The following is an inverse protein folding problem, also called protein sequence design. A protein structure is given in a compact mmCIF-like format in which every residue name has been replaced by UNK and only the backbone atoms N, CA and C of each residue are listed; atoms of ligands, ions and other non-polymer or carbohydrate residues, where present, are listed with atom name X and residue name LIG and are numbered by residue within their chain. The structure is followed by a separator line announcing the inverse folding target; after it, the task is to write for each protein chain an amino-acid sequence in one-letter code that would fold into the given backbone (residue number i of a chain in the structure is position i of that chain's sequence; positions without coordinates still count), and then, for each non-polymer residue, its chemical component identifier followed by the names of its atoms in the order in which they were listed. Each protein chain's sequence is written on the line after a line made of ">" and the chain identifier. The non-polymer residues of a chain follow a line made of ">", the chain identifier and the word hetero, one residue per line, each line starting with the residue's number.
data_IF_043647462825
#
_entry.id   IF_043647462825
#
_cell.length_a   1.000
_cell.length_b   1.000
_cell.length_c   1.000
_cell.angle_alpha   90.00
_cell.angle_beta   90.00
_cell.angle_gamma   90.00
#
_symmetry.space_group_name_H-M   'P 1'
#
loop_
_entity.id
_entity.type
_entity.pdbx_description
1 polymer ?
#
# COMPACT_ATOMS: atom_id res chain seq x y z
N UNK A 1 -15.36 21.21 -14.16
CA UNK A 1 -15.84 20.21 -12.70
C UNK A 1 -16.00 18.75 -13.67
N UNK A 2 -15.96 18.04 -13.60
CA UNK A 2 -16.56 16.44 -13.99
C UNK A 2 -18.05 16.43 -13.76
N UNK A 3 -19.28 15.78 -13.66
CA UNK A 3 -20.17 15.04 -13.52
C UNK A 3 -19.74 13.82 -12.56
N UNK A 4 -20.53 13.14 -11.98
CA UNK A 4 -20.11 11.91 -10.98
C UNK A 4 -19.79 10.83 -11.65
N UNK A 5 -20.83 10.78 -13.24
CA UNK A 5 -20.89 9.99 -14.14
C UNK A 5 -19.16 9.82 -14.49
N UNK A 6 -19.12 10.52 -14.98
CA UNK A 6 -18.15 10.93 -16.10
C UNK A 6 -16.50 10.78 -15.02
N UNK A 7 -16.47 10.90 -13.57
CA UNK A 7 -15.75 10.75 -12.67
C UNK A 7 -15.36 9.59 -12.45
N UNK A 8 -16.50 8.47 -12.42
CA UNK A 8 -16.30 6.90 -12.42
C UNK A 8 -16.13 6.48 -13.21
N UNK A 9 -16.12 6.89 -15.12
CA UNK A 9 -15.83 6.36 -15.71
C UNK A 9 -14.43 6.60 -15.80
N UNK A 10 -13.64 7.63 -15.74
CA UNK A 10 -12.67 8.28 -15.73
C UNK A 10 -11.67 7.04 -14.56
N UNK A 11 -12.25 6.66 -12.85
CA UNK A 11 -11.59 5.74 -12.49
C UNK A 11 -11.51 4.49 -12.99
N UNK A 12 -12.88 4.05 -13.15
CA UNK A 12 -12.62 2.51 -14.00
C UNK A 12 -11.67 2.35 -15.61
N UNK A 13 -11.60 3.53 -16.24
CA UNK A 13 -10.69 3.52 -17.10
C UNK A 13 -9.05 3.59 -16.85
N UNK A 14 -8.65 4.18 -15.57
CA UNK A 14 -7.39 4.20 -15.15
C UNK A 14 -6.82 2.90 -14.69
N UNK A 15 -8.01 2.35 -13.93
CA UNK A 15 -7.49 0.96 -13.09
C UNK A 15 -8.12 -0.40 -14.24
N UNK A 16 -8.61 0.30 -15.37
CA UNK A 16 -8.52 -1.00 -16.66
C UNK A 16 -6.56 -0.43 -17.49
N UNK A 17 -6.71 0.45 -17.53
CA UNK A 17 -5.44 0.94 -18.28
C UNK A 17 -4.09 -0.29 -17.66
N UNK A 18 -4.55 0.04 -15.87
CA UNK A 18 -3.28 0.06 -15.09
C UNK A 18 -2.86 -1.61 -15.25
N UNK A 19 -4.25 -2.24 -15.35
CA UNK A 19 -3.99 -3.70 -15.21
C UNK A 19 -3.68 -4.06 -16.80
N UNK A 20 -3.84 -3.28 -17.39
CA UNK A 20 -3.55 -3.96 -19.52
C UNK A 20 -1.70 -3.61 -18.97
N UNK A 21 -1.37 -2.01 -18.82
CA UNK A 21 -0.06 -1.78 -18.93
C UNK A 21 1.02 -3.37 -18.22
N UNK A 22 0.38 -3.65 -16.60
CA UNK A 22 1.22 -4.23 -16.25
C UNK A 22 0.17 -5.76 -15.60
N UNK A 23 0.00 -6.22 -16.29
CA UNK A 23 -0.74 -7.65 -16.41
C UNK A 23 0.07 -8.71 -15.41
N UNK A 24 0.07 -8.21 -13.85
CA UNK A 24 0.74 -9.51 -13.10
C UNK A 24 -0.84 -9.15 -12.03
N UNK A 25 -0.67 -10.86 -11.09
CA UNK A 25 -1.09 -10.94 -10.09
C UNK A 25 -0.15 -10.46 -9.03
N UNK A 26 -1.12 -8.85 -8.11
CA UNK A 26 -1.08 -8.76 -7.41
C UNK A 26 -1.04 -9.55 -5.90
N UNK A 27 0.23 -9.41 -5.09
CA UNK A 27 -0.58 -10.06 -3.65
C UNK A 27 -1.72 -9.17 -2.83
N UNK A 28 -1.53 -8.34 -2.71
CA UNK A 28 -2.98 -7.32 -1.90
C UNK A 28 -3.61 -8.03 -0.94
N UNK A 29 -4.43 -8.45 -0.78
CA UNK A 29 -5.15 -9.44 0.04
C UNK A 29 -4.66 -10.49 0.31
N UNK A 30 -4.23 -11.12 -0.29
CA UNK A 30 -3.48 -12.69 -0.17
C UNK A 30 -2.35 -12.96 0.68
N UNK A 31 -1.87 -11.87 1.51
CA UNK A 31 -0.94 -11.87 2.86
C UNK A 31 -0.66 -13.24 3.55
N UNK A 32 -1.79 -13.97 3.52
CA UNK A 32 -2.16 -15.16 4.67
C UNK A 32 -2.24 -14.40 6.00
N UNK A 33 -2.04 -13.25 6.79
CA UNK A 33 -2.81 -12.12 7.88
C UNK A 33 -3.68 -12.01 7.53
N UNK A 34 -4.68 -12.36 8.54
CA UNK A 34 -5.90 -12.02 8.62
C UNK A 34 -5.93 -10.21 8.48
N UNK A 35 -6.80 -9.48 8.26
CA UNK A 35 -7.02 -7.66 8.42
C UNK A 35 -5.02 -7.25 8.01
N UNK A 36 -4.64 -7.49 7.01
CA UNK A 36 -2.96 -7.53 6.79
C UNK A 36 -3.22 -6.96 5.09
N UNK A 37 -2.94 -5.95 4.94
CA UNK A 37 -3.27 -6.20 3.05
C UNK A 37 -2.48 -5.04 2.49
N UNK A 38 -1.99 -5.58 1.00
CA UNK A 38 -1.61 -4.15 0.37
C UNK A 38 -2.40 -3.81 -0.24
N UNK A 39 -2.27 -2.63 -0.61
CA UNK A 39 -3.44 -1.65 -1.51
C UNK A 39 -3.00 -0.37 -2.61
N UNK A 40 -3.04 -0.63 -3.78
CA UNK A 40 -2.85 1.20 -4.16
C UNK A 40 -3.94 1.90 -4.37
N UNK A 41 -3.97 3.19 -3.76
CA UNK A 41 -4.45 4.34 -3.97
C UNK A 41 -4.36 5.37 -4.70
N UNK A 42 -4.76 5.88 -5.34
CA UNK A 42 -4.99 7.18 -6.01
C UNK A 42 -6.05 8.20 -5.89
N UNK A 43 -5.56 9.72 -6.04
CA UNK A 43 -6.46 10.70 -6.24
C UNK A 43 -5.96 11.61 -7.03
N UNK A 44 -6.73 13.35 -7.11
CA UNK A 44 -6.50 14.04 -7.80
C UNK A 44 -5.46 14.96 -6.96
N UNK A 45 -4.62 14.39 -6.26
CA UNK A 45 -3.16 14.79 -5.88
C UNK A 45 -2.32 14.43 -5.61
N UNK A 46 -2.46 13.25 -5.29
CA UNK A 46 -1.56 11.62 -4.81
C UNK A 46 -1.85 10.47 -5.88
N UNK A 47 -0.49 10.02 -5.57
CA UNK A 47 -0.91 8.24 -5.38
C UNK A 47 0.03 7.32 -4.34
N UNK A 48 -0.61 6.01 -3.83
CA UNK A 48 0.26 5.81 -2.82
C UNK A 48 0.34 4.13 -3.07
N UNK A 49 1.11 3.51 -2.91
CA UNK A 49 1.26 2.16 -2.18
C UNK A 49 1.52 2.21 -0.96
N UNK A 50 0.74 0.94 -0.26
CA UNK A 50 0.52 0.93 1.02
C UNK A 50 0.35 -0.42 1.24
N UNK A 51 1.03 -0.78 2.66
CA UNK A 51 0.36 -2.16 3.15
C UNK A 51 -0.30 -1.68 4.71
N UNK A 52 -1.71 -1.77 4.55
CA UNK A 52 -2.51 -1.51 6.00
C UNK A 52 -2.36 -2.95 7.26
N UNK A 53 -2.66 -2.51 8.58
CA UNK A 53 -2.28 -3.83 9.30
C UNK A 53 -3.55 -2.75 10.28
N UNK A 54 -4.49 -3.56 10.45
CA UNK A 54 -6.34 -3.28 10.62
C UNK A 54 -6.91 -4.78 11.30
N UNK A 55 -5.71 -5.61 12.11
CA UNK A 55 -6.73 -6.73 12.83
C UNK A 55 -7.62 -5.97 13.72
N UNK A 56 -8.76 -6.54 14.23
CA UNK A 56 -9.87 -6.64 15.06
C UNK A 56 -8.91 -6.29 16.41
N UNK A 57 -7.96 -7.12 16.88
CA UNK A 57 -7.57 -7.04 17.84
C UNK A 57 -6.22 -5.63 17.82
N UNK A 58 -6.44 -5.22 18.91
CA UNK A 58 -5.24 -3.88 18.71
C UNK A 58 -3.59 -4.57 18.91
N UNK A 59 -3.52 -5.05 20.08
CA UNK A 59 -2.40 -5.93 20.48
C UNK A 59 -1.65 -6.55 19.22
N UNK A 60 -2.54 -7.11 18.21
CA UNK A 60 -1.95 -7.81 16.99
C UNK A 60 -1.28 -7.14 16.10
N UNK A 61 -2.19 -6.14 15.85
CA UNK A 61 -2.26 -4.87 14.88
C UNK A 61 -1.09 -3.96 15.80
N UNK A 62 -0.15 -4.12 16.84
CA UNK A 62 0.79 -2.97 17.53
C UNK A 62 1.89 -4.53 17.40
N UNK A 63 2.06 -5.63 17.18
CA UNK A 63 2.68 -6.39 16.92
C UNK A 63 3.08 -6.64 16.21
N UNK A 64 2.39 -6.89 14.71
CA UNK A 64 2.69 -6.86 13.19
C UNK A 64 3.41 -5.24 12.59
N UNK A 65 2.97 -4.36 13.30
CA UNK A 65 3.32 -2.97 12.97
C UNK A 65 5.29 -2.72 13.70
N UNK A 66 5.17 -3.66 14.74
CA UNK A 66 6.75 -3.54 15.19
C UNK A 66 7.64 -4.92 14.27
N UNK A 67 6.78 -6.10 14.38
CA UNK A 67 7.88 -6.73 13.17
C UNK A 67 8.20 -6.06 11.63
N UNK A 68 7.40 -4.95 11.24
CA UNK A 68 7.97 -4.43 10.30
C UNK A 68 8.93 -3.21 10.39
N UNK A 69 8.72 -2.47 11.75
CA UNK A 69 9.46 -1.90 12.30
C UNK A 69 10.55 -1.92 12.59
N UNK A 70 10.98 -3.04 13.49
CA UNK A 70 12.31 -3.70 13.27
C UNK A 70 12.81 -3.98 11.86
N UNK A 71 11.91 -4.22 10.95
CA UNK A 71 13.21 -4.59 9.47
C UNK A 71 13.23 -2.97 9.24
N UNK A 72 12.85 -1.72 9.64
CA UNK A 72 12.67 -0.88 9.46
C UNK A 72 14.00 0.08 8.55
N UNK A 73 15.44 -0.35 8.86
CA UNK A 73 16.49 -0.12 7.82
C UNK A 73 16.57 -0.88 6.61
N UNK A 74 16.25 -2.39 7.24
CA UNK A 74 16.40 -3.28 5.71
C UNK A 74 15.41 -2.64 4.46
N UNK A 75 13.92 -2.31 5.09
CA UNK A 75 13.36 -1.95 3.90
C UNK A 75 13.60 -0.90 3.25
N UNK A 76 14.01 -0.10 4.04
CA UNK A 76 14.73 1.59 3.87
C UNK A 76 15.70 1.34 2.61
N UNK A 77 16.35 0.90 3.49
CA UNK A 77 18.42 0.53 2.37
C UNK A 77 17.73 -0.50 1.16
N UNK A 78 17.01 -1.56 1.37
CA UNK A 78 17.20 -2.34 0.08
C UNK A 78 15.85 -1.99 -1.25
N UNK A 79 14.98 -1.87 0.09
CA UNK A 79 13.51 -1.97 -0.80
C UNK A 79 12.57 -0.46 -1.48
N UNK A 80 12.88 0.05 -0.10
CA UNK A 80 11.12 1.53 -0.23
C UNK A 80 12.24 2.73 0.76
N UNK A 81 13.34 3.38 0.00
CA UNK A 81 13.52 4.25 1.04
C UNK A 81 12.96 5.54 1.30
N UNK A 82 11.77 5.62 0.62
CA UNK A 82 11.43 6.95 1.13
C UNK A 82 9.79 6.44 1.99
N UNK A 83 10.02 4.99 2.21
CA UNK A 83 8.86 4.41 2.92
C UNK A 83 8.47 5.32 4.46
N UNK A 84 7.21 5.47 4.58
CA UNK A 84 6.66 5.98 5.94
C UNK A 84 6.18 4.72 6.57
N UNK A 85 6.07 4.40 7.86
CA UNK A 85 5.45 3.99 8.91
C UNK A 85 4.81 4.51 9.75
N UNK A 86 3.77 4.72 9.96
CA UNK A 86 2.38 5.37 11.06
C UNK A 86 2.15 4.21 11.66
N UNK A 87 2.25 4.23 13.56
CA UNK A 87 1.59 3.29 13.79
C UNK A 87 0.10 3.28 14.31
N UNK A 88 -0.30 5.16 14.61
CA UNK A 88 -1.32 5.06 14.65
C UNK A 88 -2.37 6.20 13.46
N UNK A 89 -2.85 5.36 12.62
CA UNK A 89 -3.19 6.46 11.23
C UNK A 89 -4.84 6.46 11.39
N UNK A 90 -5.45 7.08 11.46
CA UNK A 90 -6.84 7.40 12.10
C UNK A 90 -7.17 7.44 10.25
N UNK A 91 -8.37 6.46 10.20
CA UNK A 91 -8.98 6.42 9.26
C UNK A 91 -10.63 7.20 9.05
N UNK A 92 -11.00 8.10 8.44
CA UNK A 92 -12.06 8.91 8.52
C UNK A 92 -13.19 8.59 9.17
N UNK A 93 -13.15 7.09 9.86
CA UNK A 93 -14.32 6.69 10.73
C UNK A 93 -14.54 6.72 12.03
N UNK A 94 -13.06 7.08 12.30
CA UNK A 94 -12.33 7.09 13.97
C UNK A 94 -11.45 5.41 13.82
N UNK A 95 -11.42 4.87 12.99
CA UNK A 95 -10.90 3.66 13.22
C UNK A 95 -9.31 4.04 13.12
N UNK A 96 -8.43 3.15 14.25
CA UNK A 96 -7.04 3.30 14.11
C UNK A 96 -6.30 1.78 13.50
N UNK A 97 -5.66 2.05 12.43
CA UNK A 97 -4.49 1.33 11.59
C UNK A 97 -3.42 1.49 12.06
N UNK A 98 -2.56 0.67 11.64
CA UNK A 98 -1.25 0.91 11.55
C UNK A 98 -0.80 0.42 9.83
N UNK A 99 -0.35 1.20 9.32
CA UNK A 99 -0.29 2.20 7.79
C UNK A 99 1.47 2.32 7.14
N UNK A 100 2.33 1.17 6.52
CA UNK A 100 3.03 1.39 5.93
C UNK A 100 2.87 2.11 4.60
N UNK A 101 3.61 3.36 3.70
CA UNK A 101 3.45 3.63 2.54
C UNK A 101 4.53 4.31 1.87
N UNK A 102 4.63 3.86 0.40
CA UNK A 102 5.14 5.32 -0.20
C UNK A 102 4.32 6.26 -0.88
N UNK A 103 4.43 7.58 -1.17
CA UNK A 103 3.40 8.52 -1.98
C UNK A 103 4.12 9.06 -3.18
N UNK A 104 3.13 9.04 -4.12
CA UNK A 104 3.84 10.00 -4.99
C UNK A 104 3.19 11.05 -5.24
N UNK A 105 3.44 11.99 -5.24
CA UNK A 105 2.45 13.85 -5.30
C UNK A 105 2.71 14.57 -6.47
N UNK A 106 1.91 15.44 -6.74
CA UNK A 106 2.13 16.55 -7.59
C UNK A 106 1.48 15.77 -8.84
N UNK A 107 0.39 14.98 -8.53
CA UNK A 107 -0.02 14.23 -9.89
C UNK A 107 -1.62 14.42 -9.94
N UNK A 108 -2.56 13.70 -11.11
CA UNK A 108 -3.67 14.05 -11.07
C UNK A 108 -4.15 12.66 -12.16
N UNK A 109 -5.50 11.83 -11.18
CA UNK A 109 -6.08 10.90 -11.69
C UNK A 109 -6.83 11.10 -12.78
N UNK A 110 -7.45 12.38 -13.15
CA UNK A 110 -8.06 13.03 -13.71
C UNK A 110 -7.36 13.87 -15.04
N UNK A 111 -5.96 13.62 -14.89
CA UNK A 111 -5.08 14.07 -15.77
C UNK A 111 -4.73 12.56 -16.07
N UNK A 112 -4.90 12.68 -18.04
CA UNK A 112 -4.30 11.24 -18.42
C UNK A 112 -2.76 11.30 -18.78
N UNK A 113 -2.27 12.19 -18.99
CA UNK A 113 -0.65 12.81 -19.07
C UNK A 113 0.33 12.37 -17.62
N UNK A 114 -0.58 12.26 -16.59
CA UNK A 114 0.24 11.72 -15.17
C UNK A 114 -0.02 9.99 -15.00
N UNK A 115 -0.71 9.08 -15.90
CA UNK A 115 -0.78 7.83 -15.91
C UNK A 115 0.56 7.26 -15.82
N UNK A 116 0.62 7.52 -16.95
CA UNK A 116 2.42 6.60 -16.93
C UNK A 116 3.64 6.84 -15.58
N UNK A 117 3.44 7.97 -15.34
CA UNK A 117 4.18 8.28 -13.82
C UNK A 117 3.45 7.58 -12.67
N UNK A 118 2.33 7.82 -12.72
CA UNK A 118 1.26 6.91 -11.55
C UNK A 118 1.68 5.32 -12.00
N UNK A 119 1.42 4.76 -13.16
CA UNK A 119 1.66 3.68 -13.09
C UNK A 119 2.70 2.87 -13.00
N UNK A 120 4.06 3.59 -13.31
CA UNK A 120 5.37 3.22 -12.98
C UNK A 120 5.44 3.20 -11.96
N UNK A 121 5.07 3.94 -10.55
CA UNK A 121 5.20 4.05 -9.50
C UNK A 121 4.53 2.97 -8.63
N UNK A 122 3.47 2.87 -9.40
CA UNK A 122 2.50 1.29 -8.63
C UNK A 122 3.35 0.63 -8.88
N UNK A 123 3.66 0.21 -10.21
CA UNK A 123 4.36 -1.06 -10.34
C UNK A 123 6.03 -1.29 -9.86
N UNK A 124 6.90 -0.54 -10.00
CA UNK A 124 8.00 -0.24 -9.06
C UNK A 124 7.96 -0.57 -7.71
N UNK A 125 6.84 0.80 -7.14
CA UNK A 125 7.07 0.22 -5.40
C UNK A 125 6.32 -1.07 -4.84
N UNK A 126 5.15 -1.53 -5.75
CA UNK A 126 4.62 -2.48 -5.27
C UNK A 126 5.47 -3.82 -5.33
N UNK A 127 6.13 -3.73 -6.32
CA UNK A 127 6.88 -5.09 -6.38
C UNK A 127 8.13 -5.24 -5.27
N UNK A 128 8.70 -3.90 -5.40
CA UNK A 128 9.29 -4.16 -4.12
C UNK A 128 8.78 -4.12 -3.18
N UNK A 129 8.19 -3.78 -2.36
CA UNK A 129 7.28 -3.91 -1.49
C UNK A 129 6.54 -5.26 -0.91
N UNK A 130 5.76 -5.87 -2.33
CA UNK A 130 6.00 -7.56 -2.00
C UNK A 130 7.07 -7.95 -1.97
N UNK A 131 8.48 -8.35 -2.96
CA UNK A 131 9.51 -8.96 -2.48
C UNK A 131 10.48 -8.59 -0.86
N UNK A 132 9.88 -7.56 -0.39
CA UNK A 132 10.40 -7.28 0.88
C UNK A 132 9.22 -8.68 1.97
N UNK A 133 8.05 -8.15 1.63
CA UNK A 133 6.83 -9.08 2.72
C UNK A 133 7.12 -10.39 2.11
N UNK A 134 7.93 -10.62 1.01
CA UNK A 134 7.63 -12.55 0.72
C UNK A 134 9.54 -13.33 1.73
N UNK A 135 10.15 -11.86 1.75
CA UNK A 135 11.63 -12.32 2.49
C UNK A 135 11.40 -12.34 3.68
N UNK A 136 10.43 -11.35 4.42
CA UNK A 136 10.69 -11.61 5.66
C UNK A 136 8.75 -12.03 6.19
N UNK A 137 8.23 -13.26 5.48
CA UNK A 137 7.00 -13.08 5.55
C UNK A 137 6.50 -14.19 6.66
N UNK A 138 7.52 -15.22 6.94
CA UNK A 138 7.78 -15.73 7.79
C UNK A 138 8.06 -15.35 9.60
N UNK A 139 8.88 -14.43 9.79
CA UNK A 139 8.86 -13.20 10.34
C UNK A 139 7.89 -12.41 11.05
N UNK A 140 7.45 -11.70 9.60
CA UNK A 140 5.75 -11.14 9.95
C UNK A 140 4.89 -11.83 10.53
N UNK A 141 4.25 -13.07 10.34
CA UNK A 141 3.23 -14.05 10.50
C UNK A 141 3.59 -14.65 12.00
N UNK A 142 4.65 -14.82 11.94
CA UNK A 142 4.84 -15.53 13.79
C UNK A 142 5.05 -14.61 14.95
N UNK A 143 3.66 -14.71 15.65
CA UNK A 143 3.12 -13.73 16.58
C UNK A 143 3.82 -14.68 17.77
N UNK A 144 4.53 -15.83 17.56
CA UNK A 144 4.74 -16.45 19.13
C UNK A 144 6.14 -16.16 19.18
N UNK A 145 7.17 -15.30 18.46
CA UNK A 145 8.42 -15.18 18.85
C UNK A 145 9.12 -14.08 19.44
N UNK A 146 7.59 -13.07 20.06
CA UNK A 146 7.57 -12.06 20.97
C UNK A 146 7.91 -11.98 22.30
N UNK A 147 7.65 -13.38 22.80
CA UNK A 147 7.50 -13.97 24.03
C UNK A 147 8.87 -14.06 24.76
#
# INVERSE_FOLDING_TARGET
>A
MFSKAEAQKIKKEFWTAFAEAYPRKWLLYDTKIKDVSFKFYVDNKKAQVMLDIEPKEDEKRIIYFEKIESLKAILHDEFLPDAVLERNFYLENGKAISRIWVELNGISLYNMASWAAIFRFFNINMDAFERFFYEYEDYIRDLDINT
#
